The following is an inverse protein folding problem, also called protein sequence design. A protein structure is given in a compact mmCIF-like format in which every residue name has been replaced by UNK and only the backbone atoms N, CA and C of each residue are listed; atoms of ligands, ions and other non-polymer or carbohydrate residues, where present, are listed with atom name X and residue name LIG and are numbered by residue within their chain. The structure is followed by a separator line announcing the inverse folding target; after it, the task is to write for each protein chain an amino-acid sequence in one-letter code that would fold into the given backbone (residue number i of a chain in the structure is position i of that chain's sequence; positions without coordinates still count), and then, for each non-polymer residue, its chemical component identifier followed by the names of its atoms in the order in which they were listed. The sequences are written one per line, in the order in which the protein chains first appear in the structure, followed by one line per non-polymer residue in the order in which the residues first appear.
data_IF_726070361732
#
_entry.id   IF_726070361732
#
_cell.length_a   1.000
_cell.length_b   1.000
_cell.length_c   1.000
_cell.angle_alpha   90.00
_cell.angle_beta   90.00
_cell.angle_gamma   90.00
#
_symmetry.space_group_name_H-M   'P 1'
#
loop_
_entity.id
_entity.type
_entity.pdbx_description
1 polymer ?
#
# COMPACT_ATOMS: atom_id res chain seq x y z
N UNK A 1 -9.09 9.57 -13.13
CA UNK A 1 -8.49 9.05 -11.60
C UNK A 1 -7.57 10.43 -11.11
N UNK A 2 -6.91 10.83 -11.72
CA UNK A 2 -6.20 12.34 -10.96
C UNK A 2 -6.86 13.07 -10.37
N UNK A 3 -8.22 13.56 -10.93
CA UNK A 3 -9.38 14.71 -10.21
C UNK A 3 -9.85 13.84 -8.78
N UNK A 4 -10.18 12.75 -9.07
CA UNK A 4 -10.70 11.77 -7.73
C UNK A 4 -9.24 11.43 -6.43
N UNK A 5 -8.17 11.19 -7.11
CA UNK A 5 -7.14 11.60 -5.92
C UNK A 5 -6.59 12.83 -5.51
N UNK A 6 -7.13 14.17 -6.27
CA UNK A 6 -6.75 14.97 -5.57
C UNK A 6 -7.91 15.41 -4.84
N UNK A 7 -8.99 15.15 -4.65
CA UNK A 7 -10.23 15.37 -4.08
C UNK A 7 -9.97 14.56 -3.02
N UNK A 8 -9.55 13.50 -2.61
CA UNK A 8 -9.11 12.73 -1.56
C UNK A 8 -8.19 13.28 -1.30
N UNK A 9 -6.86 13.59 -1.46
CA UNK A 9 -6.05 14.40 -0.65
C UNK A 9 -6.13 15.70 -0.06
N UNK A 10 -6.94 16.28 -0.42
CA UNK A 10 -8.06 17.39 -0.13
C UNK A 10 -8.53 17.29 1.01
N UNK A 11 -9.77 15.82 1.07
CA UNK A 11 -10.26 15.64 2.05
C UNK A 11 -9.62 15.12 3.39
N UNK A 12 -8.62 14.75 2.96
CA UNK A 12 -7.55 14.17 3.62
C UNK A 12 -6.89 15.29 4.84
N UNK A 13 -6.48 15.93 3.85
CA UNK A 13 -6.02 16.98 4.66
C UNK A 13 -6.68 18.46 5.32
N UNK A 14 -8.60 17.94 5.32
CA UNK A 14 -9.22 18.56 5.91
C UNK A 14 -9.93 17.85 6.91
N UNK A 15 -9.89 16.82 7.09
CA UNK A 15 -10.28 15.80 7.96
C UNK A 15 -9.29 15.44 9.15
N UNK A 16 -8.13 15.17 8.74
CA UNK A 16 -6.44 14.67 9.13
C UNK A 16 -5.69 15.64 9.17
N UNK A 17 -5.53 16.57 9.18
CA UNK A 17 -4.94 18.16 8.63
C UNK A 17 -3.28 17.95 9.64
N UNK A 18 -3.32 16.99 10.39
CA UNK A 18 -2.18 16.41 11.09
C UNK A 18 -2.12 14.96 12.05
N UNK A 19 -0.43 14.63 11.70
CA UNK A 19 -0.20 13.40 12.72
C UNK A 19 -0.24 12.51 11.29
N UNK A 20 0.30 11.38 11.72
CA UNK A 20 0.61 10.22 10.74
C UNK A 20 -0.46 10.05 9.61
N UNK A 21 -0.75 9.04 8.63
CA UNK A 21 -1.72 8.31 8.17
C UNK A 21 -1.05 6.90 7.28
N UNK A 22 -2.06 5.97 7.54
CA UNK A 22 -1.58 4.96 6.85
C UNK A 22 -2.52 4.45 5.49
N UNK A 23 -2.64 4.30 4.74
CA UNK A 23 -3.31 4.62 3.57
C UNK A 23 -3.14 2.92 2.71
N UNK A 24 -4.22 2.31 2.27
CA UNK A 24 -4.50 1.57 1.72
C UNK A 24 -5.32 0.82 1.54
N UNK A 25 -4.95 -0.70 0.98
CA UNK A 25 -6.40 -1.54 1.45
C UNK A 25 -6.21 -2.65 0.06
N UNK A 26 -7.17 -3.35 0.07
CA UNK A 26 -7.46 -4.46 -0.79
C UNK A 26 -7.84 -4.01 -2.01
N UNK A 27 -6.94 -4.38 -3.02
CA UNK A 27 -7.47 -4.56 -4.58
C UNK A 27 -7.13 -3.17 -4.77
N UNK A 28 -8.01 -2.27 -5.28
CA UNK A 28 -8.13 -1.16 -5.78
C UNK A 28 -7.72 -0.31 -4.64
N UNK A 29 -8.01 -0.69 -3.38
CA UNK A 29 -7.59 0.57 -2.28
C UNK A 29 -5.66 0.51 -2.42
N UNK A 30 -5.19 -0.72 -2.74
CA UNK A 30 -3.50 -0.87 -2.65
C UNK A 30 -3.13 -0.06 -3.96
N UNK A 31 -4.43 -0.01 -5.07
CA UNK A 31 -3.55 0.72 -6.09
C UNK A 31 -3.61 2.38 -5.89
N UNK A 32 -4.70 2.62 -5.17
CA UNK A 32 -4.82 4.30 -4.79
C UNK A 32 -4.15 4.34 -3.84
N UNK A 33 -3.22 3.68 -3.25
CA UNK A 33 -2.12 4.06 -1.89
C UNK A 33 -1.18 4.41 -2.98
N UNK A 34 -0.73 3.34 -3.86
CA UNK A 34 0.33 3.64 -4.44
C UNK A 34 0.35 5.46 -5.11
N UNK A 35 -0.71 5.41 -6.00
CA UNK A 35 -1.17 6.94 -6.38
C UNK A 35 -1.11 7.85 -5.42
N UNK A 36 -1.10 7.95 -3.94
CA UNK A 36 -1.14 9.32 -3.41
C UNK A 36 0.08 9.47 -2.72
N UNK A 37 1.24 8.23 -2.99
CA UNK A 37 2.87 8.34 -2.80
C UNK A 37 3.50 9.43 -3.79
N UNK A 38 2.78 9.67 -4.78
CA UNK A 38 2.87 10.72 -6.19
C UNK A 38 2.59 12.08 -5.68
N UNK A 39 1.59 12.05 -4.53
CA UNK A 39 1.28 13.97 -4.42
C UNK A 39 1.91 14.37 -3.00
N UNK A 40 1.76 15.61 -2.74
CA UNK A 40 2.61 16.10 -2.00
C UNK A 40 2.13 15.34 -0.31
N UNK A 41 1.31 14.76 -0.17
CA UNK A 41 0.40 14.35 1.00
C UNK A 41 1.12 12.95 1.51
N UNK A 42 2.25 12.63 0.69
CA UNK A 42 3.12 11.23 0.89
C UNK A 42 4.08 11.61 1.96
N UNK A 43 4.66 13.14 2.30
CA UNK A 43 5.39 13.38 3.40
C UNK A 43 4.69 12.67 4.74
N UNK A 44 2.96 12.91 4.69
CA UNK A 44 2.28 12.46 5.61
C UNK A 44 2.43 10.87 5.74
N UNK A 45 2.13 10.14 5.34
CA UNK A 45 2.16 8.65 5.04
C UNK A 45 3.24 7.66 5.72
N UNK A 46 3.17 7.20 7.10
CA UNK A 46 3.63 6.34 7.59
C UNK A 46 4.12 5.05 6.81
N UNK A 47 2.47 4.59 6.67
CA UNK A 47 2.62 3.17 5.90
C UNK A 47 1.34 2.82 4.84
N UNK A 48 1.80 2.02 4.60
CA UNK A 48 1.04 1.56 2.82
C UNK A 48 0.66 -0.07 2.92
N UNK A 49 -0.65 -0.21 2.69
CA UNK A 49 -1.38 -1.49 2.67
C UNK A 49 -1.52 -1.74 1.46
N UNK A 50 -1.04 -2.96 1.00
CA UNK A 50 -1.20 -3.83 -0.20
C UNK A 50 -1.90 -4.92 -0.44
N UNK A 51 -2.74 -5.17 -0.52
CA UNK A 51 -3.53 -6.22 -0.61
C UNK A 51 -4.13 -6.91 -1.90
N UNK A 52 -3.19 -7.70 -2.42
CA UNK A 52 -4.32 -8.42 -4.04
C UNK A 52 -4.06 -7.33 -4.67
N UNK A 53 -3.35 -6.91 -4.53
CA UNK A 53 -2.99 -5.25 -5.47
C UNK A 53 -1.67 -5.57 -6.59
N UNK A 54 -1.96 -5.17 -7.49
CA UNK A 54 -1.14 -5.01 -8.87
C UNK A 54 -0.73 -3.86 -8.91
N UNK A 55 0.97 -3.87 -9.46
CA UNK A 55 1.24 -2.64 -9.50
C UNK A 55 1.23 -1.81 -10.20
N UNK A 56 1.14 -0.47 -10.18
CA UNK A 56 0.95 0.50 -10.80
C UNK A 56 2.01 1.55 -10.97
N UNK A 57 1.97 2.23 -12.39
CA UNK A 57 2.77 3.20 -12.54
C UNK A 57 4.65 3.04 -12.32
N UNK A 58 5.03 1.64 -12.48
CA UNK A 58 5.75 0.81 -11.51
C UNK A 58 7.02 2.21 -11.84
N UNK A 59 7.69 2.63 -12.90
CA UNK A 59 8.45 3.57 -13.36
C UNK A 59 8.52 4.99 -12.21
N UNK A 60 7.41 5.48 -12.52
CA UNK A 60 6.87 6.38 -11.48
C UNK A 60 7.17 6.33 -9.76
N UNK A 61 6.53 5.05 -9.32
CA UNK A 61 6.82 4.57 -8.38
C UNK A 61 8.07 4.55 -7.58
N UNK A 62 9.25 3.97 -8.61
CA UNK A 62 10.45 3.93 -8.17
C UNK A 62 11.16 5.47 -7.97
N UNK A 63 10.36 5.68 -8.65
CA UNK A 63 11.47 7.37 -8.68
C UNK A 63 10.78 7.70 -7.06
N UNK A 64 9.40 7.70 -7.23
CA UNK A 64 9.29 8.58 -6.24
C UNK A 64 9.97 8.12 -4.91
N UNK A 65 9.79 6.49 -4.43
CA UNK A 65 10.22 5.94 -3.58
C UNK A 65 11.83 6.59 -2.96
N UNK A 66 12.44 6.83 -4.49
CA UNK A 66 13.89 6.83 -3.93
C UNK A 66 13.80 8.62 -3.34
N UNK A 67 12.72 9.29 -3.89
CA UNK A 67 12.74 10.63 -2.97
C UNK A 67 12.07 11.03 -1.49
N UNK A 68 11.31 9.89 -1.16
CA UNK A 68 10.40 9.38 0.06
C UNK A 68 11.67 8.94 0.93
N UNK A 69 11.21 9.76 2.27
CA UNK A 69 12.15 8.52 3.88
C UNK A 69 11.56 7.40 3.67
N UNK A 70 12.46 6.41 3.62
CA UNK A 70 11.50 5.09 3.87
C UNK A 70 10.45 4.65 4.91
N UNK A 71 9.16 3.90 4.91
CA UNK A 71 8.41 3.23 5.60
C UNK A 71 8.05 2.62 5.61
N UNK A 72 7.01 2.08 5.88
CA UNK A 72 6.41 0.64 6.21
C UNK A 72 5.23 0.25 5.23
N UNK A 73 5.31 -0.75 4.52
CA UNK A 73 4.49 -2.08 3.65
C UNK A 73 3.74 -2.80 4.24
N UNK A 74 2.25 -3.30 4.79
CA UNK A 74 1.81 -4.51 4.44
C UNK A 74 1.56 -4.81 3.33
N UNK A 75 1.49 -6.11 3.23
CA UNK A 75 1.62 -6.70 1.91
C UNK A 75 1.01 -8.15 1.64
N UNK A 76 -0.03 -8.50 1.58
CA UNK A 76 -0.83 -10.02 1.02
C UNK A 76 -1.41 -9.93 -0.03
N UNK A 77 -1.18 -11.47 -0.43
CA UNK A 77 -1.86 -12.18 -2.00
C UNK A 77 -1.68 -13.17 -1.51
N UNK A 78 -2.98 -13.57 -2.85
CA UNK A 78 -2.72 -14.94 -2.40
C UNK A 78 -2.30 -15.94 -3.91
N UNK A 79 -1.86 -16.98 -3.55
CA UNK A 79 -0.97 -17.34 -4.57
C UNK A 79 -1.98 -17.85 -5.56
N UNK A 80 -3.45 -18.10 -5.26
CA UNK A 80 -4.48 -19.00 -6.17
C UNK A 80 -5.07 -17.16 -6.99
N UNK A 81 -4.82 -16.13 -6.86
CA UNK A 81 -5.65 -15.48 -7.05
C UNK A 81 -5.34 -15.08 -8.64
N UNK A 82 -6.57 -15.10 -9.28
CA UNK A 82 -7.19 -15.15 -10.56
C UNK A 82 -7.05 -14.02 -11.53
N UNK A 83 -7.64 -12.87 -10.38
CA UNK A 83 -7.78 -11.22 -11.03
C UNK A 83 -6.61 -10.65 -11.10
N UNK A 84 -5.18 -10.94 -9.78
CA UNK A 84 -4.60 -10.66 -9.74
C UNK A 84 -3.07 -11.20 -9.74
N UNK A 85 -2.92 -11.94 -10.87
CA UNK A 85 -1.82 -12.85 -10.56
C UNK A 85 -0.34 -12.80 -9.36
N UNK A 86 -0.38 -13.24 -8.41
CA UNK A 86 0.87 -12.83 -7.37
C UNK A 86 2.31 -12.39 -7.44
N UNK A 87 2.42 -12.74 -9.39
CA UNK A 87 3.69 -12.22 -9.59
C UNK A 87 3.47 -10.64 -9.84
N UNK A 88 2.98 -10.26 -10.16
CA UNK A 88 2.04 -8.81 -10.14
C UNK A 88 2.21 -7.97 -8.92
N UNK A 89 1.92 -8.68 -7.58
CA UNK A 89 2.29 -8.60 -6.50
C UNK A 89 3.25 -8.29 -5.49
N UNK A 90 3.55 -9.37 -5.93
CA UNK A 90 5.55 -9.49 -5.73
C UNK A 90 6.41 -8.58 -6.21
N UNK A 91 5.82 -7.94 -7.55
CA UNK A 91 6.79 -6.74 -7.98
C UNK A 91 6.36 -5.37 -7.01
N UNK A 92 5.30 -5.75 -6.33
CA UNK A 92 5.02 -4.44 -5.56
C UNK A 92 6.13 -4.54 -4.74
N UNK A 93 6.14 -6.08 -3.59
CA UNK A 93 6.90 -5.87 -2.47
C UNK A 93 8.48 -5.77 -3.11
N UNK A 94 8.83 -6.59 -3.65
CA UNK A 94 10.16 -6.04 -4.58
C UNK A 94 10.56 -4.49 -4.53
N UNK A 95 10.13 -3.95 -4.92
CA UNK A 95 10.46 -2.68 -5.29
C UNK A 95 10.63 -2.03 -3.93
N UNK A 96 9.66 -1.74 -2.96
CA UNK A 96 9.23 -1.32 -1.59
C UNK A 96 10.43 -1.71 -1.09
N UNK A 97 10.86 -3.52 -0.78
CA UNK A 97 12.33 -3.71 0.03
C UNK A 97 13.30 -3.34 -0.72
N UNK A 98 13.55 -2.60 -1.95
CA UNK A 98 14.77 -2.47 -2.89
C UNK A 98 14.89 -0.85 -2.13
N UNK A 99 13.46 -0.11 -2.05
CA UNK A 99 13.88 1.00 -1.61
C UNK A 99 13.89 1.28 -0.03
N UNK A 100 14.14 0.26 0.18
CA UNK A 100 14.42 0.38 1.94
C UNK A 100 13.20 0.20 3.29
N UNK A 101 12.49 0.11 2.54
CA UNK A 101 10.79 -0.13 3.06
C UNK A 101 10.89 -1.31 4.09
N UNK A 102 10.31 -1.51 5.10
CA UNK A 102 10.27 -2.66 6.12
C UNK A 102 8.65 -3.29 5.62
N UNK A 103 9.20 -4.52 4.75
CA UNK A 103 8.09 -5.13 4.34
C UNK A 103 7.30 -6.21 5.31
N UNK A 104 6.13 -5.89 5.83
CA UNK A 104 5.57 -7.23 6.43
C UNK A 104 5.02 -8.09 5.38
N UNK A 105 5.15 -9.47 4.80
CA UNK A 105 5.13 -9.95 3.70
C UNK A 105 4.22 -11.16 3.87
N UNK A 106 3.00 -11.23 3.84
CA UNK A 106 2.28 -12.67 3.64
C UNK A 106 1.37 -13.20 2.90
N UNK A 107 2.14 -14.10 2.28
CA UNK A 107 1.34 -15.18 1.31
C UNK A 107 0.31 -16.04 1.55
N UNK A 108 -0.60 -16.11 1.03
CA UNK A 108 -1.65 -17.36 1.46
C UNK A 108 -1.62 -18.14 0.16
N UNK A 109 -2.67 -19.63 0.61
CA UNK A 109 -2.94 -20.12 -0.38
C UNK A 109 -3.90 -19.91 -1.05
N UNK A 110 -5.10 -18.96 -0.86
CA UNK A 110 -5.95 -18.88 -1.39
C UNK A 110 -6.45 -17.70 -2.39
N UNK A 111 -7.57 -17.63 -3.36
CA UNK A 111 -7.23 -16.24 -4.40
C UNK A 111 -7.60 -15.29 -3.93
N UNK A 112 -8.17 -14.41 -4.87
CA UNK A 112 -8.20 -12.93 -4.54
C UNK A 112 -9.38 -12.39 -3.46
N UNK A 113 -8.94 -12.58 -2.02
CA UNK A 113 -9.60 -12.13 -0.83
C UNK A 113 -8.57 -11.81 0.29
N UNK A 114 -8.96 -11.56 1.71
CA UNK A 114 -8.49 -11.76 3.03
C UNK A 114 -8.91 -12.60 3.76
N UNK A 115 -7.90 -13.40 3.66
CA UNK A 115 -8.12 -14.73 4.86
C UNK A 115 -8.17 -14.09 6.11
N UNK A 116 -9.60 -15.06 6.90
CA UNK A 116 -10.46 -14.65 7.97
C UNK A 116 -9.00 -14.50 9.25
N UNK A 117 -8.02 -15.90 8.86
CA UNK A 117 -7.10 -16.19 9.86
C UNK A 117 -5.93 -15.04 10.02
N UNK A 118 -5.55 -13.96 8.99
CA UNK A 118 -5.17 -12.85 8.70
C UNK A 118 -5.21 -11.49 9.40
N UNK A 119 -6.22 -11.44 9.47
CA UNK A 119 -7.11 -9.96 9.81
C UNK A 119 -6.36 -9.94 11.69
N UNK A 120 -5.74 -10.61 11.66
CA UNK A 120 -5.03 -10.15 13.19
C UNK A 120 -3.89 -10.16 12.93
N UNK A 121 -3.06 -10.00 11.96
CA UNK A 121 -1.58 -10.00 11.75
C UNK A 121 -2.03 -8.62 11.25
N UNK A 122 -3.16 -8.30 10.55
CA UNK A 122 -3.32 -6.74 9.92
C UNK A 122 -3.46 -5.59 10.94
N UNK A 123 -4.18 -6.35 11.85
CA UNK A 123 -4.91 -5.46 13.26
C UNK A 123 -3.44 -5.33 13.83
N UNK A 124 -2.50 -6.22 14.29
CA UNK A 124 -1.37 -5.52 14.99
C UNK A 124 -0.73 -5.06 14.22
N UNK A 125 -0.69 -4.91 12.63
CA UNK A 125 0.50 -3.99 12.31
C UNK A 125 -0.01 -2.62 12.15
N UNK A 126 -1.44 -2.30 12.16
CA UNK A 126 -1.84 -1.06 11.97
C UNK A 126 -1.52 -0.84 14.11
N UNK A 127 -1.69 -1.33 14.70
CA UNK A 127 -1.49 -0.39 16.32
C UNK A 127 -0.07 0.09 16.35
N UNK A 128 0.90 -0.82 15.72
CA UNK A 128 2.26 -0.21 15.76
C UNK A 128 2.88 1.40 15.37
N UNK A 129 1.90 1.77 14.83
CA UNK A 129 1.38 3.32 14.33
C UNK A 129 0.37 4.33 15.64
N UNK A 130 0.18 3.86 16.70
CA UNK A 130 -0.30 4.05 17.63
C UNK A 130 0.67 5.12 18.58
#
# INVERSE_FOLDING_TARGET
MDSSLSQLEKLIAEEAPMGPLVVGGFSQGGAMAQELLQLPIADRIQGVICMATRLVRPMELRLRLSELETKRLFWMHGEKDIRVPIEDGWAIAHLFETAGWAVELIEHHKGHMIPIEHHQALKEWLTTFS
#
